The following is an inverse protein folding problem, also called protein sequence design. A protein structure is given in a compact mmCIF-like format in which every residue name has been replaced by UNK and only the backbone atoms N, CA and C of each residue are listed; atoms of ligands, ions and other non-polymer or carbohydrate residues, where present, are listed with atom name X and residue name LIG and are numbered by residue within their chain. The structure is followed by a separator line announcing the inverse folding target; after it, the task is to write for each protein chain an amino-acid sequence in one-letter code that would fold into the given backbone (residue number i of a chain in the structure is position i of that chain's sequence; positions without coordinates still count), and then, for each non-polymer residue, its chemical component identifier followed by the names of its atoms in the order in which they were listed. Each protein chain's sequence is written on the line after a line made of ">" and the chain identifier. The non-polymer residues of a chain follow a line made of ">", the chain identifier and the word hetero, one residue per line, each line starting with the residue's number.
data_IF_085003907327
#
_entry.id   IF_085003907327
#
_cell.length_a   1.000
_cell.length_b   1.000
_cell.length_c   1.000
_cell.angle_alpha   90.00
_cell.angle_beta   90.00
_cell.angle_gamma   90.00
#
_symmetry.space_group_name_H-M   'P 1'
#
loop_
_entity.id
_entity.type
_entity.pdbx_description
1 polymer ?
#
# COMPACT_ATOMS: atom_id res chain seq x y z
N UNK A 1 0.07 -2.09 23.07
CA UNK A 1 -0.44 -3.60 22.48
C UNK A 1 -1.94 -3.08 21.58
N UNK A 2 -3.17 -2.04 21.78
CA UNK A 2 -3.96 -2.44 22.07
C UNK A 2 -5.14 -2.05 20.35
N UNK A 3 -4.60 -1.37 19.67
CA UNK A 3 -5.06 -0.94 18.24
C UNK A 3 -5.15 -2.14 17.38
N UNK A 4 -4.40 -3.30 17.30
CA UNK A 4 -4.37 -4.43 17.15
C UNK A 4 -5.03 -5.73 17.54
N UNK A 5 -5.55 -5.67 19.07
CA UNK A 5 -5.74 -6.42 20.01
C UNK A 5 -7.08 -6.67 19.59
N UNK A 6 -8.39 -5.04 19.45
CA UNK A 6 -9.45 -4.69 19.33
C UNK A 6 -9.29 -5.06 17.87
N UNK A 7 -8.91 -5.08 16.71
CA UNK A 7 -9.11 -5.91 15.66
C UNK A 7 -9.35 -7.11 15.01
N UNK A 8 -8.75 -8.08 15.87
CA UNK A 8 -8.48 -9.06 16.58
C UNK A 8 -9.98 -9.05 17.34
N UNK A 9 -10.34 -8.88 18.38
CA UNK A 9 -11.65 -8.94 18.74
C UNK A 9 -12.84 -8.91 17.96
N UNK A 10 -12.39 -7.78 16.59
CA UNK A 10 -13.61 -7.32 15.64
C UNK A 10 -13.54 -8.98 14.68
N UNK A 11 -12.68 -9.75 15.00
CA UNK A 11 -12.64 -10.90 14.03
C UNK A 11 -13.01 -12.03 15.26
N UNK A 12 -13.30 -11.99 16.28
CA UNK A 12 -13.76 -13.30 17.36
C UNK A 12 -15.14 -13.22 18.02
N UNK A 13 -15.74 -12.39 17.90
CA UNK A 13 -17.51 -12.17 17.86
C UNK A 13 -17.63 -13.27 17.12
N UNK A 14 -18.81 -14.14 18.09
CA UNK A 14 -19.31 -15.41 17.50
C UNK A 14 -20.35 -15.24 15.81
N UNK A 15 -20.22 -14.84 15.72
CA UNK A 15 -21.65 -14.30 14.72
C UNK A 15 -21.24 -14.52 13.14
N UNK A 16 -20.19 -13.83 12.51
CA UNK A 16 -19.92 -14.51 11.17
C UNK A 16 -18.26 -13.79 10.84
N UNK A 17 -17.71 -14.76 10.80
CA UNK A 17 -16.22 -14.38 10.20
C UNK A 17 -15.88 -13.43 9.53
N UNK A 18 -16.44 -12.29 9.10
CA UNK A 18 -16.25 -10.97 7.94
C UNK A 18 -16.32 -9.88 8.15
N UNK A 19 -15.58 -8.95 7.71
CA UNK A 19 -15.08 -7.44 8.25
C UNK A 19 -16.89 -6.43 8.33
N UNK A 20 -17.13 -5.85 9.48
CA UNK A 20 -18.18 -5.03 9.22
C UNK A 20 -18.50 -4.05 7.80
N UNK A 21 -19.61 -4.95 6.73
CA UNK A 21 -20.32 -4.35 5.64
C UNK A 21 -21.02 -3.08 6.11
N UNK A 22 -22.01 -3.31 6.68
CA UNK A 22 -22.97 -2.37 6.82
C UNK A 22 -22.84 -1.37 7.79
N UNK A 23 -23.52 -0.23 7.87
CA UNK A 23 -23.54 0.71 8.77
C UNK A 23 -23.50 0.55 10.25
N UNK A 24 -24.79 -0.56 10.10
CA UNK A 24 -25.26 -0.66 11.92
C UNK A 24 -23.68 -1.65 12.47
N UNK A 25 -23.74 -2.72 11.60
CA UNK A 25 -22.13 -3.44 12.69
C UNK A 25 -20.82 -2.44 12.44
N UNK A 26 -20.44 -1.56 11.45
CA UNK A 26 -19.67 -0.56 11.97
C UNK A 26 -19.82 0.04 13.16
N UNK A 27 -20.62 0.53 13.67
CA UNK A 27 -21.61 1.35 14.76
C UNK A 27 -21.43 0.06 15.61
N UNK A 28 -21.55 -1.01 15.85
CA UNK A 28 -21.86 -1.86 16.88
C UNK A 28 -20.22 -2.07 16.74
N UNK A 29 -19.43 -2.36 16.00
CA UNK A 29 -17.66 -2.34 16.28
C UNK A 29 -17.32 -1.17 17.27
N UNK A 30 -17.53 0.19 16.63
CA UNK A 30 -17.10 1.58 17.21
C UNK A 30 -17.65 1.02 18.91
N UNK A 31 -19.14 0.81 19.24
CA UNK A 31 -19.54 0.87 20.42
C UNK A 31 -19.01 -0.20 21.26
N UNK A 32 -18.28 -1.46 20.59
CA UNK A 32 -17.70 -2.31 21.51
C UNK A 32 -16.27 -2.55 21.67
N UNK A 33 -15.43 -1.08 21.16
CA UNK A 33 -14.01 -0.79 21.26
C UNK A 33 -14.56 0.03 22.56
N UNK A 34 -15.30 1.34 22.26
CA UNK A 34 -15.70 2.31 23.28
C UNK A 34 -15.84 1.35 24.77
N UNK A 35 -17.38 0.56 24.89
CA UNK A 35 -17.10 0.00 25.85
C UNK A 35 -16.08 -1.03 26.79
N UNK A 36 -14.53 -0.75 26.18
CA UNK A 36 -13.76 -1.49 26.92
C UNK A 36 -13.00 -0.44 27.69
N UNK A 37 -13.17 0.73 27.44
CA UNK A 37 -12.26 2.25 27.62
C UNK A 37 -12.91 1.90 29.36
N UNK A 38 -11.78 2.11 30.40
CA UNK A 38 -12.33 2.26 31.89
C UNK A 38 -12.25 3.13 31.85
N UNK A 39 -13.10 3.62 33.04
CA UNK A 39 -13.84 5.30 33.72
C UNK A 39 -12.89 4.98 34.82
N UNK A 40 -12.63 6.19 35.11
CA UNK A 40 -12.36 6.86 36.73
C UNK A 40 -12.87 7.86 37.03
N UNK A 41 -12.87 8.29 38.39
CA UNK A 41 -13.39 9.57 38.81
C UNK A 41 -12.33 10.40 38.79
N UNK A 42 -11.09 10.16 38.68
CA UNK A 42 -9.62 10.91 38.36
C UNK A 42 -9.74 11.61 37.04
N UNK A 43 -9.54 13.06 36.94
CA UNK A 43 -9.47 14.42 36.11
C UNK A 43 -8.94 14.16 35.39
N UNK A 44 -7.31 13.63 35.87
CA UNK A 44 -6.21 12.96 35.00
C UNK A 44 -6.40 11.82 34.33
N UNK A 45 -7.26 11.10 34.61
CA UNK A 45 -7.38 9.53 33.88
C UNK A 45 -7.86 9.79 32.62
N UNK A 46 -6.91 9.56 31.76
CA UNK A 46 -7.42 9.83 30.54
C UNK A 46 -7.11 7.95 29.23
N UNK A 47 -7.41 7.60 28.43
CA UNK A 47 -7.34 6.43 27.55
C UNK A 47 -7.56 6.92 25.83
N UNK A 48 -6.94 7.70 26.01
CA UNK A 48 -6.58 8.85 24.32
C UNK A 48 -6.22 7.05 23.26
N UNK A 49 -5.97 6.16 23.61
CA UNK A 49 -5.62 5.45 22.74
C UNK A 49 -6.97 4.70 22.71
N UNK A 50 -7.75 4.74 23.34
CA UNK A 50 -8.97 4.13 22.83
C UNK A 50 -9.97 4.55 21.95
N UNK A 51 -9.73 6.53 22.16
CA UNK A 51 -10.55 7.48 21.30
C UNK A 51 -9.70 7.46 20.13
N UNK A 52 -8.31 6.98 20.07
CA UNK A 52 -7.89 6.74 18.69
C UNK A 52 -8.62 6.16 17.81
N UNK A 53 -8.70 4.37 18.63
CA UNK A 53 -9.09 3.21 18.34
C UNK A 53 -10.65 3.34 17.68
N UNK A 54 -11.17 4.51 18.16
CA UNK A 54 -12.66 4.53 17.81
C UNK A 54 -12.44 5.30 16.68
N UNK A 55 -11.74 6.38 16.50
CA UNK A 55 -11.55 7.10 15.14
C UNK A 55 -10.99 6.53 13.99
N UNK A 56 -10.42 5.28 14.59
CA UNK A 56 -9.04 5.16 13.46
C UNK A 56 -10.09 3.61 13.12
N UNK A 57 -11.31 3.16 13.77
CA UNK A 57 -11.85 1.51 13.62
C UNK A 57 -12.47 1.43 12.01
N UNK A 58 -12.36 2.41 11.16
CA UNK A 58 -12.46 2.27 9.48
C UNK A 58 -11.66 1.99 9.23
N UNK A 59 -10.21 1.96 9.63
CA UNK A 59 -9.18 1.27 9.26
C UNK A 59 -8.85 -0.31 9.34
N UNK A 60 -10.13 -0.81 9.98
CA UNK A 60 -10.06 -2.05 10.49
C UNK A 60 -10.79 -3.01 9.22
N UNK A 61 -11.86 -2.47 9.03
CA UNK A 61 -13.09 -2.67 7.73
C UNK A 61 -12.68 -1.99 6.79
N UNK A 62 -11.84 -1.18 6.65
CA UNK A 62 -11.70 -0.84 5.25
C UNK A 62 -10.83 -2.23 4.21
N UNK A 63 -11.18 -2.20 3.21
CA UNK A 63 -10.83 -3.46 2.07
C UNK A 63 -9.12 -3.20 1.63
N UNK A 64 -7.96 -4.27 1.79
CA UNK A 64 -6.94 -4.00 1.57
C UNK A 64 -6.93 -4.36 -0.10
N UNK A 65 -7.65 -2.88 -1.16
CA UNK A 65 -7.25 -2.81 -2.34
C UNK A 65 -6.23 -2.60 -2.88
N UNK A 66 -5.54 -2.83 -4.39
CA UNK A 66 -4.69 -2.51 -5.13
C UNK A 66 -5.50 -1.37 -5.75
N UNK A 67 -4.60 -0.28 -5.94
CA UNK A 67 -5.11 1.50 -6.14
C UNK A 67 -5.39 1.14 -7.53
N UNK A 68 -6.80 1.68 -7.88
CA UNK A 68 -6.98 1.59 -9.96
C UNK A 68 -5.55 1.49 -10.52
N UNK A 69 -5.17 3.35 -10.14
CA UNK A 69 -3.87 3.44 -11.13
C UNK A 69 -2.87 2.48 -11.28
N UNK A 70 -2.58 1.86 -10.09
CA UNK A 70 -1.65 0.62 -10.12
C UNK A 70 -1.81 -0.47 -10.86
N UNK A 71 -3.65 -0.88 -10.90
CA UNK A 71 -3.70 -1.72 -12.07
C UNK A 71 -3.91 -1.65 -13.19
N UNK A 72 -3.90 -0.61 -13.80
CA UNK A 72 -4.00 -0.05 -15.17
C UNK A 72 -2.02 0.20 -15.54
N UNK A 73 -1.58 0.36 -14.56
CA UNK A 73 0.01 0.36 -14.75
C UNK A 73 0.19 -1.25 -15.14
N UNK A 74 -0.04 -2.11 -14.23
CA UNK A 74 0.43 -3.17 -14.15
C UNK A 74 0.14 -4.04 -15.47
N UNK A 75 -1.28 -3.73 -15.72
CA UNK A 75 -2.11 -3.74 -17.91
C UNK A 75 -1.34 -3.49 -18.70
N UNK A 76 -0.27 -2.39 -18.37
CA UNK A 76 0.05 -1.70 -19.82
C UNK A 76 1.50 -2.46 -20.20
N UNK A 77 1.04 -2.45 -21.83
CA UNK A 77 1.99 -3.45 -22.56
C UNK A 77 3.64 -3.27 -22.36
N UNK A 78 3.90 -2.19 -21.86
CA UNK A 78 5.54 -1.62 -21.41
C UNK A 78 6.28 -3.34 -20.31
N UNK A 79 4.85 -4.08 -19.74
CA UNK A 79 5.32 -4.23 -18.52
C UNK A 79 5.39 -6.15 -18.96
N UNK A 80 3.91 -6.09 -19.80
CA UNK A 80 3.96 -7.54 -20.51
C UNK A 80 5.39 -7.60 -21.45
N UNK A 81 5.63 -6.82 -22.33
CA UNK A 81 6.56 -7.13 -23.80
C UNK A 81 8.04 -6.56 -22.96
N UNK A 82 8.48 -6.92 -21.48
CA UNK A 82 9.59 -6.16 -21.10
C UNK A 82 10.73 -7.25 -21.44
N UNK A 83 12.31 -6.03 -22.19
CA UNK A 83 13.12 -6.40 -23.18
C UNK A 83 14.71 -5.89 -22.33
N UNK A 84 15.69 -6.09 -23.47
CA UNK A 84 17.19 -5.49 -22.52
C UNK A 84 17.03 -4.27 -22.33
N UNK A 85 16.08 -3.60 -23.65
CA UNK A 85 16.32 -1.89 -23.52
C UNK A 85 15.17 -1.33 -22.91
N UNK A 86 14.40 -2.09 -21.84
CA UNK A 86 13.36 -1.76 -20.96
C UNK A 86 13.60 -1.14 -20.01
N UNK A 87 12.86 -0.05 -19.61
CA UNK A 87 13.38 0.90 -18.34
C UNK A 87 13.41 0.23 -16.91
N UNK A 88 14.07 0.31 -16.21
CA UNK A 88 14.58 -0.52 -14.65
C UNK A 88 13.25 -0.14 -14.56
N UNK A 89 12.38 0.81 -14.61
CA UNK A 89 11.19 0.82 -14.07
C UNK A 89 10.08 -0.01 -14.37
N UNK A 90 9.95 -0.49 -15.55
CA UNK A 90 9.20 -1.83 -15.94
C UNK A 90 9.43 -2.68 -15.88
N UNK A 91 10.49 -3.36 -15.41
CA UNK A 91 11.24 -4.47 -15.07
C UNK A 91 10.74 -4.54 -14.07
N UNK A 92 10.75 -3.36 -12.66
CA UNK A 92 10.73 -3.80 -11.57
C UNK A 92 9.18 -3.82 -11.25
N UNK A 93 8.02 -3.24 -12.46
CA UNK A 93 6.79 -3.39 -12.33
C UNK A 93 6.15 -4.56 -12.21
N UNK A 94 7.13 -5.45 -13.47
CA UNK A 94 6.74 -6.88 -13.86
C UNK A 94 6.91 -7.49 -13.13
N UNK A 95 8.31 -7.96 -12.19
CA UNK A 95 8.44 -8.32 -10.83
C UNK A 95 7.04 -8.50 -9.74
N UNK A 96 6.64 -7.05 -9.66
CA UNK A 96 5.60 -6.45 -8.71
C UNK A 96 4.19 -7.26 -8.96
N UNK A 97 4.26 -7.11 -10.66
CA UNK A 97 2.87 -7.97 -11.39
C UNK A 97 3.06 -9.21 -10.88
N UNK A 98 3.98 -9.98 -11.01
CA UNK A 98 4.45 -11.22 -10.83
C UNK A 98 4.05 -11.62 -8.86
N UNK A 99 4.24 -11.09 -8.30
CA UNK A 99 4.58 -11.18 -7.08
C UNK A 99 2.95 -11.16 -6.71
N UNK A 100 2.28 -10.51 -6.78
CA UNK A 100 0.78 -9.68 -6.75
C UNK A 100 0.01 -10.63 -7.39
N UNK A 101 0.44 -11.63 -8.09
CA UNK A 101 -0.45 -12.73 -8.27
C UNK A 101 0.07 -14.49 -7.80
N UNK A 102 1.07 -14.04 -7.42
CA UNK A 102 1.75 -15.38 -6.68
C UNK A 102 1.54 -15.02 -5.09
N UNK A 103 2.93 -14.54 -4.64
CA UNK A 103 3.15 -14.65 -3.22
C UNK A 103 1.87 -13.32 -2.12
N UNK A 104 1.78 -12.41 -3.11
CA UNK A 104 0.62 -11.46 -2.70
C UNK A 104 -0.54 -11.73 -2.61
N UNK A 105 -0.68 -12.84 -2.96
CA UNK A 105 -2.26 -13.13 -3.08
C UNK A 105 -3.24 -11.98 -3.42
N UNK A 106 -3.34 -11.46 -4.26
CA UNK A 106 -3.87 -10.35 -5.05
C UNK A 106 -3.20 -8.24 -3.73
N UNK A 107 -2.47 -8.66 -3.54
CA UNK A 107 -2.16 -7.57 -2.77
C UNK A 107 -0.73 -7.08 -3.15
N UNK A 108 -0.49 -5.75 -3.05
CA UNK A 108 0.85 -5.12 -2.91
C UNK A 108 1.61 -5.44 -1.97
N UNK A 109 2.57 -5.66 -1.82
CA UNK A 109 4.00 -5.48 -0.79
C UNK A 109 3.99 -5.00 0.13
N UNK A 110 4.29 -5.58 1.22
CA UNK A 110 4.08 -3.91 2.53
C UNK A 110 4.47 -3.27 2.32
N UNK A 111 4.17 -2.26 2.87
CA UNK A 111 5.11 -0.46 2.74
C UNK A 111 6.66 -0.95 4.36
N UNK A 112 5.97 -1.49 5.30
CA UNK A 112 6.68 -2.07 6.50
C UNK A 112 6.90 -0.72 7.60
N UNK A 113 6.12 0.50 7.18
CA UNK A 113 5.91 1.74 8.13
C UNK A 113 4.50 1.43 8.49
N UNK A 114 4.44 1.68 9.95
CA UNK A 114 3.14 1.97 10.87
C UNK A 114 3.19 3.70 11.19
N UNK A 115 1.85 3.88 10.64
CA UNK A 115 1.67 5.53 11.94
C UNK A 115 1.97 5.50 13.06
N UNK A 116 2.77 6.86 13.39
CA UNK A 116 2.21 7.10 14.95
C UNK A 116 0.85 6.74 16.19
N UNK A 117 1.08 6.45 17.24
CA UNK A 117 0.05 5.70 17.88
C UNK A 117 -0.17 5.53 19.47
N UNK A 118 -0.74 6.43 19.92
CA UNK A 118 -0.88 5.97 22.03
C UNK A 118 -0.70 4.59 21.81
N UNK A 119 0.19 4.44 22.43
CA UNK A 119 1.27 2.99 23.07
C UNK A 119 2.18 3.19 24.26
N UNK A 120 2.74 1.83 25.14
CA UNK A 120 3.63 2.09 25.50
C UNK A 120 4.76 0.88 24.17
N UNK A 121 5.71 1.84 24.77
CA UNK A 121 7.13 2.33 23.26
C UNK A 121 7.31 0.64 23.33
N UNK A 122 7.54 -0.77 24.42
CA UNK A 122 7.91 -1.52 24.18
C UNK A 122 7.09 -2.48 23.02
N UNK A 123 5.52 -2.03 22.99
CA UNK A 123 4.53 -2.34 21.79
C UNK A 123 4.78 -1.82 20.64
N UNK A 124 4.98 -0.71 20.79
CA UNK A 124 5.51 0.12 19.57
C UNK A 124 6.80 0.04 18.58
N UNK A 125 7.73 -0.49 19.14
CA UNK A 125 8.80 -0.77 18.78
C UNK A 125 8.90 -2.00 18.57
N UNK A 126 7.67 -3.38 18.85
CA UNK A 126 7.33 -4.70 18.55
C UNK A 126 6.86 -4.48 17.49
N UNK A 127 5.55 -4.17 17.63
CA UNK A 127 4.72 -4.01 16.22
C UNK A 127 5.42 -3.12 15.41
N UNK A 128 6.23 -2.23 15.22
CA UNK A 128 7.03 -1.91 14.02
C UNK A 128 8.02 -2.22 13.60
N UNK A 129 8.49 -3.85 14.52
CA UNK A 129 9.44 -4.80 13.58
C UNK A 129 8.43 -5.97 13.20
N UNK A 130 7.60 -6.50 13.28
CA UNK A 130 6.55 -7.41 12.78
C UNK A 130 6.42 -6.87 11.33
N UNK A 131 5.92 -5.23 11.09
CA UNK A 131 5.69 -5.06 9.88
C UNK A 131 6.91 -4.46 9.27
N UNK A 132 8.07 -4.43 9.79
CA UNK A 132 9.53 -4.15 8.99
C UNK A 132 9.96 -5.48 8.45
N UNK A 133 9.83 -6.63 9.34
CA UNK A 133 10.19 -8.16 8.93
C UNK A 133 9.06 -8.63 8.05
N UNK A 134 7.68 -8.34 7.92
CA UNK A 134 7.07 -8.62 6.67
C UNK A 134 7.45 -8.28 5.71
N UNK A 135 7.70 -6.67 5.28
CA UNK A 135 8.01 -5.80 4.35
C UNK A 135 9.24 -6.27 3.91
N UNK A 136 10.25 -6.45 4.51
CA UNK A 136 11.76 -7.19 3.77
C UNK A 136 11.56 -8.56 3.71
N UNK A 137 10.62 -9.77 4.12
CA UNK A 137 10.17 -10.91 3.18
C UNK A 137 9.24 -10.81 1.82
N UNK A 138 8.48 -9.58 1.99
CA UNK A 138 7.84 -9.44 0.54
C UNK A 138 8.74 -8.92 -0.49
N UNK A 139 9.59 -7.84 0.10
CA UNK A 139 10.52 -7.16 -1.05
C UNK A 139 11.72 -8.02 -1.13
N UNK A 140 11.91 -9.57 -0.65
CA UNK A 140 13.02 -10.53 -1.14
C UNK A 140 12.51 -11.37 -2.33
N UNK A 141 10.73 -11.67 -2.14
CA UNK A 141 10.28 -12.11 -3.01
C UNK A 141 10.11 -11.56 -4.61
N UNK A 142 9.94 -10.19 -4.16
CA UNK A 142 9.84 -9.19 -5.16
C UNK A 142 11.38 -9.38 -6.38
N UNK A 143 12.47 -8.97 -5.38
CA UNK A 143 13.79 -9.54 -5.67
C UNK A 143 13.88 -10.37 -6.67
N UNK A 144 13.15 -11.28 -6.00
CA UNK A 144 13.98 -12.90 -6.65
C UNK A 144 12.95 -12.97 -8.19
N UNK A 145 12.04 -12.42 -8.51
CA UNK A 145 10.95 -12.12 -9.47
C UNK A 145 12.30 -10.85 -10.64
N UNK A 146 12.65 -10.55 -9.92
CA UNK A 146 13.28 -9.22 -10.37
C UNK A 146 14.63 -10.18 -10.91
N UNK A 147 15.79 -10.47 -10.23
CA UNK A 147 16.40 -11.70 -10.57
C UNK A 147 16.14 -12.69 -11.67
N UNK A 148 14.98 -13.45 -11.35
CA UNK A 148 14.53 -14.31 -12.85
C UNK A 148 13.96 -13.52 -13.86
N UNK A 149 13.58 -11.94 -13.92
CA UNK A 149 13.55 -11.19 -15.49
C UNK A 149 15.70 -11.12 -15.81
N UNK A 150 16.09 -11.07 -14.69
CA UNK A 150 17.41 -9.93 -15.26
C UNK A 150 18.04 -11.39 -15.87
N UNK A 151 17.75 -12.64 -15.56
CA UNK A 151 18.08 -14.18 -16.71
C UNK A 151 17.68 -14.12 -18.18
N UNK A 152 16.61 -14.01 -17.52
CA UNK A 152 16.04 -14.72 -18.77
C UNK A 152 15.86 -13.34 -19.98
N UNK A 153 16.43 -12.02 -19.75
CA UNK A 153 16.47 -11.45 -20.39
C UNK A 153 17.87 -10.80 -20.81
N UNK A 154 18.90 -11.51 -20.21
CA UNK A 154 19.67 -10.51 -20.24
C UNK A 154 20.34 -9.24 -19.76
N UNK A 155 19.83 -8.88 -18.55
CA UNK A 155 19.79 -7.65 -18.36
C UNK A 155 20.71 -6.85 -17.42
N UNK A 156 20.99 -5.54 -17.63
CA UNK A 156 22.11 -5.62 -16.66
C UNK A 156 21.83 -4.54 -15.52
N UNK A 157 23.07 -5.01 -14.51
CA UNK A 157 22.83 -5.11 -12.98
C UNK A 157 22.25 -3.71 -12.48
N UNK A 158 22.89 -2.67 -12.96
CA UNK A 158 23.40 -1.33 -12.33
C UNK A 158 22.00 -0.72 -11.99
N UNK A 159 20.78 -0.87 -12.23
CA UNK A 159 19.67 -0.51 -12.11
C UNK A 159 18.48 -1.36 -11.18
N UNK A 160 18.96 -2.35 -10.77
CA UNK A 160 18.01 -3.78 -10.34
C UNK A 160 18.84 -3.80 -8.74
N UNK A 161 19.39 -3.35 -8.11
CA UNK A 161 20.07 -3.58 -6.80
C UNK A 161 18.69 -3.72 -5.56
N UNK A 162 19.15 -4.21 -4.85
CA UNK A 162 18.83 -4.50 -3.61
C UNK A 162 17.83 -3.37 -2.86
N UNK A 163 18.95 -2.50 -3.09
CA UNK A 163 17.88 -1.03 -2.43
C UNK A 163 17.26 -0.46 -3.18
N UNK A 164 17.45 -0.73 -4.43
CA UNK A 164 16.22 0.15 -5.72
C UNK A 164 15.03 -0.75 -5.59
N UNK A 165 15.31 -2.10 -5.26
CA UNK A 165 14.03 -2.84 -4.92
C UNK A 165 13.33 -2.87 -4.28
N UNK A 166 13.86 -2.40 -2.88
CA UNK A 166 13.82 -2.08 -1.37
C UNK A 166 12.70 -0.87 -1.09
N UNK A 167 13.07 0.33 -1.87
CA UNK A 167 12.94 1.74 -2.20
C UNK A 167 11.40 1.57 -3.30
N UNK A 168 11.44 0.74 -4.66
CA UNK A 168 10.17 0.29 -4.86
C UNK A 168 9.18 -0.25 -4.30
N UNK A 169 9.11 -1.11 -3.76
CA UNK A 169 8.22 -1.79 -2.70
C UNK A 169 7.86 -1.09 -1.46
N UNK A 170 8.82 -0.05 -1.08
CA UNK A 170 8.12 0.68 -0.13
C UNK A 170 6.96 1.73 -0.49
N UNK A 171 7.07 2.15 -1.83
CA UNK A 171 6.52 3.15 -3.15
C UNK A 171 5.42 2.28 -3.56
N UNK A 172 5.41 1.01 -3.52
CA UNK A 172 4.21 0.37 -4.66
C UNK A 172 3.21 0.82 -4.84
N UNK A 173 2.39 1.25 -3.70
CA UNK A 173 0.83 1.65 -3.96
C UNK A 173 0.83 3.34 -4.53
N UNK A 174 1.94 3.98 -4.27
CA UNK A 174 2.07 5.42 -4.67
C UNK A 174 2.78 5.60 -6.25
N UNK A 175 3.20 4.55 -6.87
CA UNK A 175 3.48 4.43 -8.34
C UNK A 175 2.64 5.21 -9.17
N UNK A 176 3.39 6.15 -9.99
CA UNK A 176 2.79 6.65 -11.11
C UNK A 176 3.97 7.10 -12.85
N UNK A 177 2.98 7.19 -13.39
CA UNK A 177 3.87 7.32 -14.37
C UNK A 177 3.02 8.64 -15.37
N UNK A 178 3.67 9.88 -15.56
CA UNK A 178 3.15 10.69 -16.79
C UNK A 178 3.95 10.79 -17.64
N UNK A 179 3.27 11.28 -18.39
CA UNK A 179 3.88 11.03 -19.97
C UNK A 179 3.17 12.43 -20.42
N UNK A 180 4.13 13.39 -21.23
CA UNK A 180 4.01 14.43 -21.55
C UNK A 180 3.98 14.51 -23.32
N UNK A 181 3.17 15.38 -23.67
CA UNK A 181 3.05 15.37 -25.62
C UNK A 181 5.15 16.31 -26.03
N UNK A 182 5.06 15.66 -26.78
CA UNK A 182 6.41 16.64 -27.39
C UNK A 182 6.09 18.27 -28.01
N UNK A 183 6.62 19.12 -27.67
CA UNK A 183 6.21 20.66 -28.14
C UNK A 183 6.00 20.29 -29.25
N UNK A 184 6.54 19.94 -30.49
CA UNK A 184 6.07 20.33 -31.81
C UNK A 184 4.67 19.21 -32.09
N UNK A 185 4.12 18.26 -30.92
CA UNK A 185 2.90 18.11 -31.29
C UNK A 185 2.01 19.03 -30.67
N UNK A 186 2.17 19.39 -29.79
CA UNK A 186 1.54 21.08 -28.92
C UNK A 186 1.60 21.59 -30.12
N UNK A 187 1.76 21.88 -30.65
CA UNK A 187 2.33 23.40 -31.80
C UNK A 187 1.73 22.93 -33.06
N UNK A 188 1.55 21.18 -33.42
CA UNK A 188 0.84 21.09 -34.51
C UNK A 188 -0.80 21.28 -34.32
N UNK A 189 -1.07 22.36 -35.37
CA UNK A 189 -3.02 22.87 -34.88
C UNK A 189 -4.00 21.44 -35.57
N UNK A 190 -2.87 20.61 -36.24
CA UNK A 190 -4.14 19.28 -36.51
C UNK A 190 -4.24 18.06 -35.32
N UNK A 191 -3.47 18.61 -34.24
CA UNK A 191 -3.48 17.34 -33.05
C UNK A 191 -4.70 17.56 -32.08
N UNK A 192 -5.78 16.96 -32.13
CA UNK A 192 -6.87 16.65 -30.92
C UNK A 192 -6.19 17.30 -29.66
N UNK A 193 -6.72 18.24 -28.76
CA UNK A 193 -6.47 18.17 -27.05
C UNK A 193 -6.98 16.99 -27.09
N UNK A 194 -5.90 16.31 -25.72
CA UNK A 194 -6.30 15.42 -25.11
C UNK A 194 -7.14 15.50 -23.60
N UNK A 195 -8.59 15.51 -23.54
CA UNK A 195 -9.54 16.23 -22.48
C UNK A 195 -9.33 15.07 -21.26
N UNK A 196 -7.83 14.13 -21.59
CA UNK A 196 -8.03 13.32 -20.26
C UNK A 196 -6.37 13.62 -19.46
N UNK A 197 -5.80 14.68 -20.15
CA UNK A 197 -4.63 15.65 -19.58
C UNK A 197 -4.79 16.75 -18.91
N UNK A 198 -6.08 16.97 -17.89
CA UNK A 198 -6.06 18.16 -17.38
C UNK A 198 -4.72 18.74 -17.11
N UNK A 199 -4.83 20.12 -18.15
CA UNK A 199 -3.53 21.20 -18.40
C UNK A 199 -3.79 21.66 -16.84
N UNK A 200 -3.42 21.36 -15.56
CA UNK A 200 -3.17 22.84 -14.31
C UNK A 200 -2.10 23.52 -15.31
N UNK A 201 -2.95 24.84 -15.92
CA UNK A 201 -1.95 25.88 -16.20
C UNK A 201 -0.88 26.23 -14.96
N UNK A 202 0.09 27.13 -15.38
CA UNK A 202 1.24 27.48 -14.89
C UNK A 202 0.29 28.64 -14.18
N UNK A 203 -0.18 28.92 -13.07
CA UNK A 203 0.00 30.21 -12.22
C UNK A 203 1.13 30.67 -11.53
N UNK A 204 1.53 31.48 -12.24
CA UNK A 204 1.77 32.27 -11.95
C UNK A 204 2.16 32.70 -9.80
#
# INVERSE_FOLDING_TARGET
>A
MYNLYLISLAFATPQHGSLPQTHPEKKQLKALIASGQRTSSDPSFDEENFEEAVRNAWKAYAPTKIPDQIVELMDRAEVDNVNRQSNPFWIKLRALKQFVANEGAGRLPLQGSIPDMEADSATYTQLQRIYSARADKDTALVLEHVDTLRRTFDLPHTSLTSVDVKRFCRNARELRVVRCRRIAEELNPMTPPDLNGVLMGVVR
#
